data_IF_488797874996
#
_entry.id   IF_488797874996
#
_cell.length_a   1.000
_cell.length_b   1.000
_cell.length_c   1.000
_cell.angle_alpha   90.00
_cell.angle_beta   90.00
_cell.angle_gamma   90.00
#
_symmetry.space_group_name_H-M   'P 1'
#
loop_
_entity.id
_entity.type
_entity.pdbx_description
1 polymer ?
#
# COMPACT_ATOMS: atom_id res chain seq x y z
N UNK A 1 -1.13 9.64 -6.54
CA UNK A 1 -2.67 9.38 -7.37
C UNK A 1 -3.82 9.23 -7.32
N UNK A 2 -4.71 10.28 -7.96
CA UNK A 2 -5.77 10.91 -7.93
C UNK A 2 -6.49 9.67 -8.22
N UNK A 3 -6.28 8.43 -8.72
CA UNK A 3 -7.16 7.01 -9.14
C UNK A 3 -7.48 6.14 -7.64
N UNK A 4 -5.59 6.40 -6.79
CA UNK A 4 -5.57 5.18 -5.62
C UNK A 4 -6.37 6.19 -4.46
N UNK A 5 -6.23 7.85 -4.63
CA UNK A 5 -7.25 8.10 -3.75
C UNK A 5 -8.93 7.96 -3.72
N UNK A 6 -9.01 7.76 -5.07
CA UNK A 6 -10.78 7.49 -5.18
C UNK A 6 -10.77 5.87 -4.55
N UNK A 7 -10.06 5.26 -4.97
CA UNK A 7 -10.20 3.35 -4.49
C UNK A 7 -10.16 3.40 -3.33
N UNK A 8 -9.25 4.11 -2.65
CA UNK A 8 -9.22 3.93 -0.88
C UNK A 8 -10.33 4.71 -0.45
N UNK A 9 -11.00 6.12 -0.93
CA UNK A 9 -11.81 6.09 -0.19
C UNK A 9 -13.30 5.56 -0.46
N UNK A 10 -13.05 4.73 -1.55
CA UNK A 10 -14.87 4.04 -2.18
C UNK A 10 -14.73 2.90 -0.97
N UNK A 11 -13.43 2.39 -0.93
CA UNK A 11 -13.09 0.88 0.26
C UNK A 11 -13.83 1.35 1.75
N UNK A 12 -13.09 2.57 1.83
CA UNK A 12 -13.50 2.65 3.54
C UNK A 12 -15.33 4.19 3.69
N UNK A 13 -15.70 4.05 2.37
CA UNK A 13 -16.88 4.66 2.58
C UNK A 13 -17.93 2.83 2.62
N UNK A 14 -17.50 2.01 1.89
CA UNK A 14 -18.61 0.89 2.00
C UNK A 14 -18.56 0.20 3.29
N UNK A 15 -16.96 0.12 3.66
CA UNK A 15 -16.97 -0.35 5.14
C UNK A 15 -15.90 0.48 6.38
N UNK A 16 -15.81 -0.07 7.12
CA UNK A 16 -14.91 0.47 8.56
C UNK A 16 -14.19 -0.61 8.24
N UNK A 17 -12.85 -0.07 9.24
CA UNK A 17 -12.33 -1.31 9.46
C UNK A 17 -12.31 -1.72 11.13
N UNK A 18 -12.42 -2.59 11.04
CA UNK A 18 -12.63 -3.52 12.53
C UNK A 18 -11.50 -5.01 12.90
N UNK A 19 -11.09 -4.87 13.88
CA UNK A 19 -9.86 -6.01 13.47
C UNK A 19 -10.41 -7.26 13.55
N UNK A 20 -11.85 -7.60 14.24
CA UNK A 20 -12.39 -9.27 14.47
C UNK A 20 -13.36 -8.75 13.13
N UNK A 21 -13.20 -7.90 11.94
CA UNK A 21 -14.30 -7.57 11.14
C UNK A 21 -13.53 -9.59 10.23
N UNK A 22 -15.06 -9.60 9.10
CA UNK A 22 -14.65 -10.60 7.93
C UNK A 22 -13.43 -9.92 7.44
N UNK A 23 -12.72 -11.31 6.58
CA UNK A 23 -11.50 -11.55 6.12
C UNK A 23 -12.14 -11.03 4.57
N UNK A 24 -12.78 -10.98 3.86
CA UNK A 24 -13.16 -10.88 2.49
C UNK A 24 -13.33 -9.39 1.90
N UNK A 25 -13.08 -9.43 0.71
CA UNK A 25 -13.37 -8.48 -0.29
C UNK A 25 -15.26 -7.77 0.30
N UNK A 26 -15.70 -8.90 0.27
CA UNK A 26 -17.04 -9.00 0.03
C UNK A 26 -17.49 -8.37 1.52
N UNK A 27 -16.79 -8.93 2.84
CA UNK A 27 -17.29 -8.15 4.15
C UNK A 27 -16.98 -6.66 4.09
N UNK A 28 -15.90 -6.20 3.02
CA UNK A 28 -15.91 -4.61 3.21
C UNK A 28 -16.38 -3.76 2.72
N UNK A 29 -16.88 -4.84 1.33
CA UNK A 29 -17.51 -3.63 0.83
C UNK A 29 -19.25 -4.12 0.73
N UNK A 30 -19.67 -4.63 1.33
CA UNK A 30 -21.34 -4.70 1.16
C UNK A 30 -21.70 -5.20 2.71
N UNK A 31 -20.88 -6.37 3.65
CA UNK A 31 -21.46 -6.30 5.10
C UNK A 31 -21.04 -5.11 5.90
N UNK A 32 -20.03 -4.49 5.38
CA UNK A 32 -20.17 -2.62 6.06
C UNK A 32 -18.76 -3.13 7.03
N UNK A 33 -17.99 -3.98 7.53
CA UNK A 33 -17.41 -3.90 8.40
C UNK A 33 -16.02 -4.95 7.87
N UNK A 34 -14.63 -5.30 8.03
CA UNK A 34 -13.65 -6.23 7.55
C UNK A 34 -12.57 -6.15 8.18
N UNK A 35 -11.54 -6.99 8.41
CA UNK A 35 -9.97 -6.68 9.15
C UNK A 35 -9.49 -6.23 8.09
N UNK A 36 -7.79 -6.53 8.25
CA UNK A 36 -6.81 -5.67 7.29
C UNK A 36 -7.03 -6.71 6.13
N UNK A 37 -7.23 -7.95 6.01
CA UNK A 37 -7.04 -8.63 4.85
C UNK A 37 -8.50 -8.28 4.09
N UNK A 38 -9.77 -8.51 4.30
CA UNK A 38 -10.79 -7.76 3.86
C UNK A 38 -10.44 -6.45 3.25
N UNK A 39 -10.25 -5.74 3.84
CA UNK A 39 -9.89 -4.20 3.23
C UNK A 39 -9.40 -4.00 2.10
N UNK A 40 -8.00 -4.86 2.72
CA UNK A 40 -6.23 -4.93 1.14
C UNK A 40 -7.13 -5.57 -0.01
N UNK A 41 -8.10 -6.59 0.10
CA UNK A 41 -8.70 -7.76 -1.13
C UNK A 41 -9.78 -6.55 -1.85
N UNK A 42 -10.15 -5.78 -0.84
CA UNK A 42 -10.85 -4.68 -1.46
C UNK A 42 -10.52 -4.10 -2.27
N UNK A 43 -9.68 -3.47 -1.75
CA UNK A 43 -8.95 -2.69 -2.16
C UNK A 43 -8.33 -3.01 -3.70
N UNK A 44 -7.48 -4.07 -3.61
CA UNK A 44 -7.09 -4.55 -4.77
C UNK A 44 -8.04 -4.59 -5.78
N UNK A 45 -9.13 -5.68 -5.54
CA UNK A 45 -10.32 -5.60 -6.34
C UNK A 45 -10.52 -4.28 -7.10
N UNK A 46 -10.90 -3.16 -6.50
CA UNK A 46 -11.39 -1.96 -6.95
C UNK A 46 -10.19 -1.06 -7.76
N UNK A 47 -9.11 -1.89 -7.42
CA UNK A 47 -8.06 -1.13 -8.52
C UNK A 47 -7.96 -1.63 -9.74
N UNK A 48 -7.80 -3.16 -9.47
CA UNK A 48 -7.83 -3.94 -11.16
C UNK A 48 -9.23 -3.67 -11.97
N UNK A 49 -10.01 -2.82 -11.40
CA UNK A 49 -11.33 -2.60 -12.40
C UNK A 49 -10.84 -1.50 -12.48
N UNK A 50 -10.05 -0.64 -12.59
CA UNK A 50 -9.20 0.97 -12.88
C UNK A 50 -8.45 0.53 -13.56
N UNK A 51 -7.90 -0.81 -13.98
CA UNK A 51 -6.80 -1.41 -14.07
C UNK A 51 -5.47 -0.75 -13.85
N UNK A 52 -5.17 -0.08 -12.58
CA UNK A 52 -3.95 -0.35 -11.61
C UNK A 52 -3.55 -1.32 -11.59
N UNK A 53 -2.13 -1.31 -11.15
CA UNK A 53 -1.29 -2.51 -10.36
C UNK A 53 -1.10 -2.25 -9.10
N UNK A 54 -1.42 -2.90 -8.39
CA UNK A 54 -1.17 -3.45 -6.93
C UNK A 54 -1.38 -4.88 -6.65
N UNK A 55 -0.83 -4.99 -5.37
CA UNK A 55 -1.28 -6.38 -4.57
C UNK A 55 -1.25 -6.62 -3.13
N UNK A 56 -2.10 -7.09 -2.93
CA UNK A 56 -1.90 -7.52 -0.96
C UNK A 56 -0.91 -8.00 -0.70
N UNK A 57 -0.30 -7.53 0.37
CA UNK A 57 1.17 -7.72 1.24
C UNK A 57 0.86 -8.75 2.58
N UNK A 58 0.77 -9.42 2.60
CA UNK A 58 0.72 -10.29 3.97
C UNK A 58 1.87 -9.89 5.03
N UNK A 59 1.85 -9.19 5.97
CA UNK A 59 2.98 -9.07 6.82
C UNK A 59 2.67 -8.96 8.27
N UNK A 60 3.56 -8.00 9.13
CA UNK A 60 3.21 -8.21 10.40
C UNK A 60 3.22 -6.49 10.82
N UNK A 61 2.18 -5.85 11.74
CA UNK A 61 2.78 -4.64 12.28
C UNK A 61 2.58 -4.81 13.96
N UNK A 62 3.69 -4.40 14.28
CA UNK A 62 4.63 -4.20 15.73
C UNK A 62 4.21 -6.12 16.05
N UNK A 63 4.59 -6.75 15.25
CA UNK A 63 4.63 -8.20 15.88
C UNK A 63 3.58 -8.57 15.43
N UNK A 64 2.05 -8.43 15.19
CA UNK A 64 1.15 -9.17 14.85
C UNK A 64 0.54 -8.93 13.51
N UNK A 65 0.17 -10.09 12.76
CA UNK A 65 -0.35 -10.19 11.40
C UNK A 65 -0.82 -8.80 11.28
N UNK A 66 -0.69 -8.40 9.67
CA UNK A 66 -1.28 -7.57 9.45
C UNK A 66 -1.35 -8.03 7.55
N UNK A 67 -2.45 -7.00 6.87
CA UNK A 67 -2.42 -7.14 5.45
C UNK A 67 -2.36 -5.38 5.14
N UNK A 68 -1.76 -5.17 4.03
CA UNK A 68 -2.15 -3.90 3.49
C UNK A 68 -2.00 -4.37 1.80
N UNK A 69 -1.65 -3.19 1.40
CA UNK A 69 -1.28 -3.12 -0.35
C UNK A 69 -0.18 -2.27 -0.75
N UNK A 70 0.52 -2.98 -1.52
CA UNK A 70 1.41 -2.14 -2.50
C UNK A 70 0.65 -1.61 -3.73
N UNK A 71 0.79 -0.58 -4.09
CA UNK A 71 0.17 -0.04 -5.66
C UNK A 71 1.67 0.95 -6.21
N UNK A 72 0.91 0.57 -7.57
CA UNK A 72 1.95 1.49 -8.44
C UNK A 72 1.17 3.01 -8.80
N UNK A 73 2.36 4.01 -8.39
CA UNK A 73 2.21 5.17 -8.68
C UNK A 73 2.40 5.87 -9.77
N UNK A 74 2.50 6.99 -9.44
CA UNK A 74 3.72 7.68 -10.86
C UNK A 74 5.00 7.80 -10.82
N UNK A 75 4.99 8.01 -9.53
CA UNK A 75 6.58 7.67 -8.61
C UNK A 75 7.19 6.17 -8.49
N UNK A 76 6.59 5.69 -8.90
CA UNK A 76 6.98 3.83 -8.24
C UNK A 76 6.11 3.47 -7.63
N UNK A 77 6.32 2.22 -7.17
CA UNK A 77 5.48 1.26 -6.09
C UNK A 77 5.53 2.31 -4.82
N UNK A 78 4.43 2.14 -3.59
CA UNK A 78 4.12 2.64 -2.21
C UNK A 78 3.42 1.76 -1.84
N UNK A 79 3.17 1.66 -0.40
CA UNK A 79 2.69 0.76 0.87
C UNK A 79 1.33 1.85 0.79
N UNK A 80 -0.13 1.12 0.83
CA UNK A 80 -1.06 1.81 0.82
C UNK A 80 -1.78 0.89 2.39
N UNK A 81 -1.62 1.20 3.37
CA UNK A 81 -2.64 0.60 4.88
C UNK A 81 -3.76 1.23 4.81
N UNK A 82 -5.10 0.67 4.42
CA UNK A 82 -6.17 1.22 4.68
C UNK A 82 -6.62 1.29 6.32
N UNK A 83 -6.54 0.69 6.58
CA UNK A 83 -6.44 0.29 8.38
C UNK A 83 -5.74 1.90 8.72
N UNK A 84 -5.18 2.78 8.22
CA UNK A 84 -4.55 3.86 9.12
C UNK A 84 -5.38 4.69 8.38
N UNK A 85 -6.59 4.57 7.51
CA UNK A 85 -7.25 6.21 7.14
C UNK A 85 -6.77 7.05 6.80
N UNK A 86 -7.74 8.07 6.24
CA UNK A 86 -6.71 9.37 5.80
C UNK A 86 -6.15 10.43 7.00
N UNK A 87 -5.44 10.90 6.16
CA UNK A 87 -4.73 12.12 7.19
C UNK A 87 -5.83 13.53 6.95
N UNK A 88 -5.04 14.33 7.77
CA UNK A 88 -5.93 15.34 8.32
C UNK A 88 -6.18 16.32 6.71
N UNK A 89 -5.83 15.94 5.57
CA UNK A 89 -6.20 16.51 4.51
C UNK A 89 -6.55 15.67 3.71
N UNK A 90 -7.25 14.60 4.10
CA UNK A 90 -8.46 13.12 3.63
C UNK A 90 -7.35 12.80 2.42
N UNK A 91 -5.76 12.71 2.52
CA UNK A 91 -5.39 11.58 1.97
C UNK A 91 -4.83 10.46 2.41
N UNK A 92 -4.72 9.66 1.34
CA UNK A 92 -4.21 8.17 2.19
C UNK A 92 -3.37 8.02 2.08
N UNK A 93 -2.39 8.18 2.99
CA UNK A 93 -0.92 8.09 2.94
C UNK A 93 -0.14 6.90 1.97
N UNK A 94 0.92 7.22 0.99
CA UNK A 94 1.50 6.27 0.31
C UNK A 94 3.08 6.13 0.45
N UNK A 95 3.07 5.11 1.10
CA UNK A 95 4.37 5.38 2.23
C UNK A 95 5.80 4.50 1.16
N UNK A 96 6.92 4.96 1.61
CA UNK A 96 8.06 4.25 0.92
C UNK A 96 8.54 3.27 2.28
N UNK A 97 9.29 2.04 1.70
CA UNK A 97 9.82 0.99 2.56
C UNK A 97 10.33 1.47 3.94
N UNK A 98 11.12 2.78 3.74
CA UNK A 98 11.78 3.05 4.65
C UNK A 98 10.75 3.76 5.89
N UNK A 99 9.75 4.17 5.11
CA UNK A 99 8.55 4.94 6.42
C UNK A 99 7.72 3.66 6.92
N UNK A 100 7.65 2.44 6.19
CA UNK A 100 6.99 1.42 6.83
C UNK A 100 7.72 0.63 8.03
N UNK A 101 9.17 0.80 7.58
CA UNK A 101 9.43 -0.09 8.69
C UNK A 101 9.64 0.91 9.92
N UNK A 102 10.18 2.09 9.83
CA UNK A 102 10.09 3.00 11.13
C UNK A 102 8.93 2.85 11.50
N UNK A 103 7.81 2.58 11.25
CA UNK A 103 6.11 2.57 11.55
C UNK A 103 5.76 0.83 12.32
N UNK A 104 7.27 0.10 12.27
CA UNK A 104 6.98 -1.00 12.58
C UNK A 104 5.90 -2.07 11.47
N UNK A 105 5.85 -2.31 10.45
CA UNK A 105 6.11 -2.93 9.75
C UNK A 105 6.86 -3.61 9.03
N UNK A 106 6.69 -5.26 9.09
CA UNK A 106 7.58 -6.04 8.67
C UNK A 106 6.82 -7.03 7.68
N UNK A 107 7.56 -7.15 6.65
CA UNK A 107 7.00 -8.10 5.36
C UNK A 107 8.07 -9.11 4.69
N UNK A 108 8.15 -9.49 3.68
CA UNK A 108 9.11 -10.12 2.86
C UNK A 108 9.76 -9.56 1.83
N UNK A 109 10.91 -8.92 1.74
CA UNK A 109 11.06 -8.31 0.79
C UNK A 109 11.56 -8.82 -0.25
N UNK A 110 11.72 -10.08 -0.26
CA UNK A 110 11.84 -10.77 -1.38
C UNK A 110 10.44 -10.96 -2.70
N UNK A 111 9.45 -11.13 -1.62
CA UNK A 111 8.41 -11.52 -2.43
C UNK A 111 7.29 -9.47 -3.03
N UNK A 112 7.83 -8.92 -2.58
CA UNK A 112 6.88 -7.49 -2.72
C UNK A 112 8.20 -6.30 -3.85
N UNK A 113 7.77 -5.73 -4.75
CA UNK A 113 8.64 -4.70 -5.75
C UNK A 113 8.91 -3.62 -4.43
N UNK A 114 10.26 -3.21 -4.39
CA UNK A 114 10.76 -2.26 -3.82
C UNK A 114 10.17 -0.47 -3.64
N UNK A 115 9.58 -0.22 -2.51
CA UNK A 115 8.56 1.16 -2.69
C UNK A 115 9.68 2.54 -2.07
N UNK A 116 10.17 2.83 -3.03
CA UNK A 116 11.10 4.19 -2.70
C UNK A 116 10.94 5.21 -2.03
N UNK A 117 11.55 5.76 -2.02
CA UNK A 117 11.29 7.91 -1.00
C UNK A 117 10.23 8.14 -2.35
N UNK A 118 9.33 8.84 -1.64
CA UNK A 118 8.91 10.19 -2.56
C UNK A 118 9.93 10.75 -2.88
N UNK A 119 10.76 11.62 -2.56
CA UNK A 119 12.02 11.64 -3.42
C UNK A 119 12.77 11.40 -4.37
N UNK A 120 12.60 10.19 -4.30
CA UNK A 120 13.03 9.32 -5.53
C UNK A 120 12.74 9.37 -6.81
N UNK A 121 11.48 9.94 -6.60
CA UNK A 121 10.88 10.28 -8.09
C UNK A 121 11.81 10.95 -8.95
N UNK A 122 12.73 11.95 -8.39
CA UNK A 122 13.68 12.66 -9.68
C UNK A 122 15.05 11.98 -10.27
N UNK A 123 14.97 10.92 -9.34
CA UNK A 123 16.13 10.49 -9.92
C UNK A 123 16.29 10.24 -11.17
N UNK A 124 16.31 10.49 -10.92
CA UNK A 124 16.81 9.15 -11.60
C UNK A 124 16.77 8.76 -12.02
N UNK A 125 17.24 8.66 -11.86
CA UNK A 125 17.21 7.98 -11.76
C UNK A 125 17.32 7.08 -11.85
N UNK A 126 17.47 7.29 -12.29
CA UNK A 126 17.85 6.93 -11.76
C UNK A 126 17.88 5.86 -11.96
N UNK A 127 18.11 5.75 -11.34
CA UNK A 127 18.97 5.41 -11.84
C UNK A 127 18.82 4.91 -11.59
N UNK A 128 19.42 4.66 -11.51
CA UNK A 128 19.95 4.49 -11.28
C UNK A 128 19.69 3.51 -11.02
N UNK A 129 19.99 3.62 -11.00
CA UNK A 129 20.87 3.18 -11.40
C UNK A 129 21.46 2.71 -10.43
N UNK A 130 21.38 2.79 -10.98
CA UNK A 130 21.42 2.50 -10.65
C UNK A 130 21.67 2.14 -10.24
N UNK A 131 21.94 1.97 -10.45
CA UNK A 131 22.18 2.02 -9.85
C UNK A 131 22.12 1.64 -9.81
N UNK A 132 21.93 1.95 -9.80
CA UNK A 132 22.42 2.00 -9.07
C UNK A 132 22.30 1.92 -8.77
N UNK A 133 22.33 1.61 -8.51
CA UNK A 133 22.28 1.54 -8.72
C UNK A 133 22.21 1.51 -8.43
N UNK A 134 21.82 1.68 -7.67
CA UNK A 134 22.55 1.68 -7.72
C UNK A 134 22.58 1.18 -7.35
N UNK A 135 22.63 0.89 -7.17
CA UNK A 135 22.90 1.09 -7.89
C UNK A 135 23.06 0.73 -7.22
N UNK A 136 22.83 1.01 -7.07
CA UNK A 136 22.99 1.19 -6.88
C UNK A 136 22.91 1.54 -6.85
N UNK A 137 22.73 1.34 -6.50
CA UNK A 137 22.87 1.04 -6.73
C UNK A 137 22.91 1.41 -6.82
N UNK A 138 22.96 1.40 -6.89
CA UNK A 138 22.93 1.63 -7.10
C UNK A 138 22.52 1.82 -6.66
N UNK A 139 22.55 1.61 -6.47
CA UNK A 139 23.19 1.76 -6.10
C UNK A 139 23.12 2.03 -6.52
N UNK A 140 22.79 1.79 -6.46
CA UNK A 140 22.71 2.37 -6.61
C UNK A 140 23.46 2.27 -6.26
#
# INVERSE_FOLDING_TARGET
DEAIQTVSAAVLDAGHYDPEGGASAYDALVAGAADSEGLSLAALLLAQRLELTGMVVPGTLDGSPHFWNVVRTESGYRHLDLTRGADSRGQYPLLSDREMAALGYQWDTQAVPPCGEPSDSQEGTEEVPGTSSASSDGAE
#
